data_IF_292159914656
#
_entry.id   IF_292159914656
#
_cell.length_a   1.000
_cell.length_b   1.000
_cell.length_c   1.000
_cell.angle_alpha   90.00
_cell.angle_beta   90.00
_cell.angle_gamma   90.00
#
_symmetry.space_group_name_H-M   'P 1'
#
loop_
_entity.id
_entity.type
_entity.pdbx_description
1 polymer ?
#
# COMPACT_ATOMS: atom_id res chain seq x y z
N UNK A 1 28.37 -14.97 -6.15
CA UNK A 1 26.61 -14.28 -6.34
C UNK A 1 26.10 -13.72 -5.23
N UNK A 2 26.90 -13.96 -3.74
CA UNK A 2 26.19 -13.10 -2.19
C UNK A 2 26.88 -12.39 -2.65
N UNK A 3 27.62 -11.33 -3.12
CA UNK A 3 28.51 -10.04 -3.06
C UNK A 3 27.05 -8.76 -4.14
N UNK A 4 26.35 -9.29 -4.76
CA UNK A 4 25.23 -9.08 -6.24
C UNK A 4 23.80 -8.77 -5.16
N UNK A 5 23.52 -10.04 -4.16
CA UNK A 5 22.36 -9.96 -3.11
C UNK A 5 22.73 -8.51 -1.87
N UNK A 6 24.07 -8.66 -1.85
CA UNK A 6 24.05 -7.31 -0.78
C UNK A 6 24.28 -5.94 -1.61
N UNK A 7 23.99 -5.97 -3.11
CA UNK A 7 24.09 -4.82 -3.29
C UNK A 7 22.50 -4.44 -3.68
N UNK A 8 21.22 -5.15 -3.62
CA UNK A 8 20.21 -5.23 -3.88
C UNK A 8 19.44 -4.88 -2.48
N UNK A 9 19.86 -5.16 -1.28
CA UNK A 9 19.41 -4.69 -0.26
C UNK A 9 19.58 -3.62 0.17
N UNK A 10 20.88 -3.26 -0.02
CA UNK A 10 21.95 -1.67 0.08
C UNK A 10 20.99 -0.67 -0.26
N UNK A 11 19.94 -1.16 -1.21
CA UNK A 11 19.78 0.08 -2.24
C UNK A 11 17.76 0.40 -1.52
N UNK A 12 18.49 0.10 -0.01
CA UNK A 12 17.67 1.49 0.63
C UNK A 12 17.39 2.74 0.61
N UNK A 13 17.10 3.51 -0.71
CA UNK A 13 17.00 4.66 -0.85
C UNK A 13 16.91 5.18 -0.30
N UNK A 14 17.95 5.72 0.59
CA UNK A 14 17.99 6.90 1.34
C UNK A 14 16.84 7.98 1.19
N UNK A 15 16.11 8.02 2.05
CA UNK A 15 15.35 9.05 2.38
C UNK A 15 15.65 10.44 2.18
N UNK A 16 15.31 10.88 0.84
CA UNK A 16 16.15 12.90 0.46
C UNK A 16 15.70 13.69 1.26
N UNK A 17 15.84 14.06 2.30
CA UNK A 17 15.77 15.09 2.90
C UNK A 17 15.76 16.77 2.47
N UNK A 18 15.14 17.71 2.29
CA UNK A 18 15.43 19.28 2.16
C UNK A 18 14.86 20.04 3.24
N UNK A 19 14.94 20.74 3.77
CA UNK A 19 14.87 21.81 4.37
C UNK A 19 14.14 22.69 3.95
N UNK A 20 12.83 22.84 3.77
CA UNK A 20 11.46 24.13 3.51
C UNK A 20 11.45 25.03 4.48
N UNK A 21 10.79 26.05 3.83
CA UNK A 21 10.26 27.05 4.73
C UNK A 21 8.59 27.32 4.29
N UNK A 22 7.74 27.36 5.55
CA UNK A 22 6.97 27.67 5.63
C UNK A 22 6.81 29.07 5.74
N UNK A 23 5.42 29.33 4.62
CA UNK A 23 4.88 30.90 4.54
C UNK A 23 3.79 31.34 5.59
N UNK A 24 3.85 32.61 5.56
CA UNK A 24 2.55 32.80 6.82
C UNK A 24 1.36 32.59 6.11
N UNK A 25 1.15 32.12 5.16
CA UNK A 25 -0.27 31.58 4.76
C UNK A 25 0.01 29.72 4.58
N UNK A 26 0.71 29.39 5.35
CA UNK A 26 0.74 27.72 5.37
C UNK A 26 1.09 27.30 4.02
N UNK A 27 1.73 27.93 3.12
CA UNK A 27 2.07 27.08 1.68
C UNK A 27 3.74 26.99 2.39
N UNK A 28 3.76 25.78 1.49
CA UNK A 28 5.19 24.72 1.21
C UNK A 28 5.72 24.93 -0.62
N UNK A 29 6.50 25.16 -0.74
CA UNK A 29 7.38 24.84 -2.10
C UNK A 29 7.68 23.34 -2.08
N UNK A 30 7.48 22.97 -3.18
CA UNK A 30 7.99 21.77 -3.67
C UNK A 30 9.26 21.49 -4.62
N UNK A 31 10.37 21.50 -4.11
CA UNK A 31 10.90 21.42 -5.29
C UNK A 31 11.16 20.62 -6.05
N UNK A 32 11.56 21.32 -7.36
CA UNK A 32 11.03 20.80 -9.09
C UNK A 32 10.94 19.10 -9.35
N UNK A 33 12.84 18.83 -8.91
CA UNK A 33 13.02 17.32 -8.52
C UNK A 33 12.23 16.62 -8.24
N UNK A 34 11.57 16.73 -6.66
CA UNK A 34 10.78 16.27 -6.11
C UNK A 34 9.19 15.73 -6.47
N UNK A 35 8.94 16.75 -7.51
CA UNK A 35 7.53 17.21 -8.10
C UNK A 35 7.63 16.00 -9.18
N UNK A 36 8.56 16.03 -10.19
CA UNK A 36 9.17 15.57 -11.18
C UNK A 36 9.02 14.00 -10.75
N UNK A 37 10.15 13.71 -9.59
CA UNK A 37 10.07 12.23 -9.40
C UNK A 37 8.70 11.53 -8.59
N UNK A 38 7.89 12.05 -8.41
CA UNK A 38 7.03 12.04 -7.48
C UNK A 38 5.40 11.82 -8.70
N UNK A 39 5.71 12.49 -10.27
CA UNK A 39 4.90 12.17 -11.02
C UNK A 39 3.49 12.86 -10.93
N UNK A 40 3.44 14.30 -10.33
CA UNK A 40 2.58 14.95 -10.02
C UNK A 40 1.92 14.85 -11.35
N UNK A 41 0.84 14.95 -11.99
CA UNK A 41 0.50 15.61 -13.72
C UNK A 41 -0.59 16.56 -13.40
N UNK A 42 -1.10 16.67 -11.95
CA UNK A 42 -2.53 17.29 -12.16
C UNK A 42 -1.87 18.43 -11.05
N UNK A 43 -3.31 18.95 -10.38
CA UNK A 43 -2.75 20.09 -9.11
C UNK A 43 -3.09 19.88 -7.98
N UNK A 44 -3.32 18.41 -7.80
CA UNK A 44 -4.31 18.12 -6.71
C UNK A 44 -3.02 17.10 -5.82
N UNK A 45 -3.05 17.35 -4.50
CA UNK A 45 -2.36 16.18 -3.71
C UNK A 45 -3.44 15.87 -2.94
N UNK A 46 -3.03 14.35 -2.45
CA UNK A 46 -3.59 14.09 -1.11
C UNK A 46 -2.45 14.39 -0.10
N UNK A 47 -2.82 14.95 1.58
CA UNK A 47 -2.26 15.65 2.27
C UNK A 47 -2.58 14.58 3.40
N UNK A 48 -1.78 13.92 3.86
CA UNK A 48 -2.29 13.11 5.18
C UNK A 48 -1.70 13.80 6.13
N UNK A 49 -2.16 13.35 7.73
CA UNK A 49 -1.73 13.85 8.91
C UNK A 49 -1.42 12.40 9.15
N UNK A 50 0.34 11.96 9.66
CA UNK A 50 -0.09 10.65 10.55
C UNK A 50 1.58 11.08 11.05
N UNK A 51 1.44 10.02 12.34
CA UNK A 51 2.39 9.92 12.83
C UNK A 51 3.23 11.02 13.76
N UNK A 52 2.69 12.56 13.67
CA UNK A 52 3.20 13.81 13.90
C UNK A 52 4.14 14.39 12.99
N UNK A 53 3.46 13.64 11.48
CA UNK A 53 4.18 13.92 10.05
C UNK A 53 3.31 14.46 9.37
N UNK A 54 3.82 15.14 8.18
CA UNK A 54 3.10 15.13 7.04
C UNK A 54 2.89 15.01 5.39
N UNK A 55 2.32 13.61 5.21
CA UNK A 55 2.73 12.65 4.15
C UNK A 55 1.74 13.43 2.94
N UNK A 56 2.60 13.61 2.08
CA UNK A 56 1.93 14.09 0.63
C UNK A 56 2.40 13.06 -0.57
N UNK A 57 1.22 12.59 -1.33
CA UNK A 57 0.98 11.86 -2.19
C UNK A 57 0.23 12.55 -3.36
N UNK A 58 0.66 11.54 -4.39
CA UNK A 58 -0.23 11.89 -5.31
C UNK A 58 -1.64 11.75 -5.36
N UNK A 59 -2.47 12.60 -5.54
CA UNK A 59 -3.70 12.33 -5.34
C UNK A 59 -4.08 11.18 -6.44
N UNK A 60 -4.84 9.94 -6.02
CA UNK A 60 -5.43 8.53 -6.49
C UNK A 60 -6.56 8.92 -7.01
N UNK A 61 -7.48 9.26 -7.36
CA UNK A 61 -8.73 8.82 -7.49
C UNK A 61 -9.26 7.20 -6.89
N UNK A 62 -9.81 6.99 -6.23
CA UNK A 62 -9.89 5.99 -5.61
C UNK A 62 -10.41 4.96 -6.49
N UNK A 63 -11.13 5.25 -8.18
CA UNK A 63 -11.42 5.21 -8.72
C UNK A 63 -9.71 4.32 -9.41
N UNK A 64 -9.26 4.98 -9.82
CA UNK A 64 -7.59 4.38 -10.49
C UNK A 64 -6.77 3.44 -9.73
N UNK A 65 -7.04 3.02 -8.18
CA UNK A 65 -6.30 2.48 -7.43
C UNK A 65 -7.28 0.88 -8.01
N UNK A 66 -8.39 1.08 -8.32
CA UNK A 66 -8.84 -0.28 -8.16
C UNK A 66 -8.88 -1.47 -9.32
N UNK A 67 -8.16 -1.04 -10.19
CA UNK A 67 -7.75 -2.27 -11.61
C UNK A 67 -7.01 -3.52 -11.05
N UNK A 68 -6.14 -3.47 -10.01
CA UNK A 68 -5.48 -4.62 -9.79
C UNK A 68 -6.15 -5.66 -9.38
N UNK A 69 -7.32 -5.86 -8.52
CA UNK A 69 -8.27 -6.81 -8.04
C UNK A 69 -9.63 -7.28 -8.80
N UNK A 70 -9.83 -5.76 -9.56
CA UNK A 70 -11.14 -5.68 -10.50
C UNK A 70 -11.48 -6.82 -10.76
N UNK A 71 -10.49 -7.88 -11.84
CA UNK A 71 -10.89 -9.18 -12.32
C UNK A 71 -11.24 -9.89 -11.78
N UNK A 72 -10.17 -10.17 -9.99
CA UNK A 72 -10.29 -11.22 -9.18
C UNK A 72 -11.70 -11.16 -8.51
N UNK A 73 -12.33 -9.49 -8.37
CA UNK A 73 -13.50 -9.36 -7.65
C UNK A 73 -15.08 -9.81 -8.30
N UNK A 74 -14.83 -9.77 -9.80
CA UNK A 74 -15.36 -9.80 -11.08
C UNK A 74 -16.12 -11.31 -11.27
N UNK A 75 -14.42 -11.63 -11.12
CA UNK A 75 -14.62 -13.95 -11.53
C UNK A 75 -15.60 -14.15 -9.75
N UNK A 76 -14.84 -13.29 -8.42
CA UNK A 76 -15.75 -13.99 -7.41
C UNK A 76 -16.79 -14.31 -7.60
N UNK A 77 -17.58 -13.16 -8.01
CA UNK A 77 -18.81 -12.60 -8.07
C UNK A 77 -19.78 -13.71 -9.58
N UNK A 78 -19.20 -13.53 -10.10
CA UNK A 78 -19.39 -14.52 -11.33
C UNK A 78 -19.85 -16.19 -10.92
N UNK A 79 -18.69 -16.47 -10.32
CA UNK A 79 -18.31 -17.95 -9.89
C UNK A 79 -19.31 -18.54 -8.64
N UNK A 80 -19.78 -17.27 -8.05
CA UNK A 80 -21.02 -17.50 -6.94
C UNK A 80 -22.39 -17.55 -7.66
N UNK A 81 -22.46 -17.42 -8.98
CA UNK A 81 -23.74 -18.01 -9.74
C UNK A 81 -24.77 -16.70 -9.77
N UNK A 82 -24.26 -15.24 -9.56
CA UNK A 82 -25.18 -13.65 -9.60
C UNK A 82 -25.18 -13.36 -11.30
N UNK A 83 -25.86 -13.89 -11.69
CA UNK A 83 -26.36 -13.59 -13.38
C UNK A 83 -26.76 -12.24 -13.44
N UNK A 84 -27.55 -11.35 -12.18
CA UNK A 84 -28.49 -10.58 -12.85
C UNK A 84 -27.30 -8.92 -12.80
N UNK A 85 -27.16 -8.68 -13.92
CA UNK A 85 -26.32 -7.23 -14.32
C UNK A 85 -26.41 -5.96 -12.70
N UNK A 86 -27.57 -5.35 -12.44
CA UNK A 86 -27.95 -4.63 -11.25
C UNK A 86 -27.24 -5.16 -9.90
N UNK A 87 -27.35 -6.70 -9.36
CA UNK A 87 -27.19 -7.10 -8.39
C UNK A 87 -25.09 -7.28 -8.14
N UNK A 88 -24.73 -7.59 -9.71
CA UNK A 88 -23.06 -7.63 -10.39
C UNK A 88 -22.85 -6.53 -9.70
N UNK A 89 -23.15 -5.47 -10.02
CA UNK A 89 -22.78 -3.95 -10.03
C UNK A 89 -22.42 -3.51 -8.69
N UNK A 90 -23.84 -3.78 -7.73
CA UNK A 90 -24.04 -3.48 -6.09
C UNK A 90 -22.47 -4.65 -5.51
N UNK A 91 -23.00 -5.90 -5.86
CA UNK A 91 -21.59 -6.73 -5.46
C UNK A 91 -20.60 -6.45 -5.17
N UNK A 92 -19.77 -5.63 -6.19
CA UNK A 92 -18.71 -5.33 -7.12
C UNK A 92 -18.34 -4.40 -6.50
N UNK A 93 -18.80 -3.22 -6.34
CA UNK A 93 -18.82 -2.27 -5.37
C UNK A 93 -18.68 -2.25 -4.01
N UNK A 94 -19.80 -3.20 -3.45
CA UNK A 94 -19.52 -3.40 -1.98
C UNK A 94 -18.05 -4.11 -1.44
N UNK A 95 -17.64 -4.70 -2.18
CA UNK A 95 -16.51 -5.82 -2.66
C UNK A 95 -15.12 -4.83 -2.34
N UNK A 96 -15.31 -4.54 -3.78
CA UNK A 96 -13.78 -3.15 -4.00
C UNK A 96 -14.18 -2.27 -2.70
N UNK A 97 -14.96 -1.90 -1.81
CA UNK A 97 -14.94 -0.69 -0.96
C UNK A 97 -14.53 -1.46 0.34
N UNK A 98 -14.75 -3.05 0.69
CA UNK A 98 -14.37 -3.76 1.86
C UNK A 98 -12.84 -4.05 1.57
N UNK A 99 -12.18 -4.62 0.42
CA UNK A 99 -10.95 -4.42 -0.18
C UNK A 99 -9.49 -4.25 0.86
N UNK A 100 -9.66 -3.04 1.10
CA UNK A 100 -8.34 -2.02 1.85
C UNK A 100 -9.05 -2.57 3.20
N UNK A 101 -10.42 -2.58 3.94
CA UNK A 101 -10.61 -3.01 5.55
C UNK A 101 -10.61 -4.53 5.12
N UNK A 102 -10.49 -5.26 4.56
CA UNK A 102 -10.23 -6.90 4.91
C UNK A 102 -8.36 -6.92 5.04
N UNK A 103 -7.80 -5.94 4.25
CA UNK A 103 -6.25 -5.87 3.87
C UNK A 103 -6.36 -5.54 5.33
N UNK A 104 -6.40 -5.00 5.52
CA UNK A 104 -5.86 -3.80 7.00
C UNK A 104 -5.85 -4.74 8.13
N UNK A 105 -7.17 -5.61 8.09
CA UNK A 105 -7.28 -6.67 9.35
C UNK A 105 -6.79 -7.97 9.23
N UNK A 106 -6.38 -8.07 8.12
CA UNK A 106 -5.43 -9.48 7.87
C UNK A 106 -3.84 -8.93 8.14
N UNK A 107 -3.48 -7.85 7.73
CA UNK A 107 -2.20 -7.20 8.38
C UNK A 107 -1.84 -7.37 9.81
N UNK A 108 -3.19 -6.81 10.63
CA UNK A 108 -3.27 -6.57 11.99
C UNK A 108 -2.76 -7.75 12.47
N UNK A 109 -3.59 -8.85 12.04
CA UNK A 109 -3.87 -9.86 12.53
C UNK A 109 -2.66 -10.89 12.62
N UNK A 110 -2.34 -10.47 11.58
CA UNK A 110 -0.53 -11.32 11.16
C UNK A 110 0.86 -10.64 12.32
N UNK A 111 0.22 -9.38 12.56
CA UNK A 111 1.23 -8.65 13.02
C UNK A 111 0.58 -9.34 14.75
N UNK A 112 -0.25 -8.78 15.52
CA UNK A 112 -0.43 -9.43 16.67
C UNK A 112 -0.29 -11.06 16.60
N UNK A 113 -0.22 -11.92 15.90
CA UNK A 113 -0.15 -13.38 15.75
C UNK A 113 1.78 -13.49 16.14
N UNK A 114 2.54 -12.29 15.17
CA UNK A 114 4.04 -12.52 15.21
C UNK A 114 4.18 -11.87 16.65
N UNK A 115 3.50 -11.00 16.95
CA UNK A 115 4.10 -9.98 18.06
C UNK A 115 3.87 -11.53 19.59
N UNK A 116 3.27 -12.03 19.52
CA UNK A 116 2.94 -13.27 20.11
C UNK A 116 3.79 -14.22 19.88
N UNK A 117 4.30 -14.29 19.12
CA UNK A 117 5.23 -15.98 18.69
C UNK A 117 6.33 -15.67 19.75
N UNK A 118 6.50 -16.72 20.10
CA UNK A 118 8.09 -17.22 21.14
C UNK A 118 9.02 -17.64 20.60
N UNK A 119 8.67 -18.13 19.10
CA UNK A 119 9.73 -19.21 18.51
C UNK A 119 10.82 -18.87 17.93
N UNK A 120 11.68 -19.46 18.20
CA UNK A 120 13.11 -19.37 17.49
C UNK A 120 12.92 -18.54 16.13
N UNK A 121 14.42 -18.11 15.29
CA UNK A 121 13.68 -17.98 14.00
C UNK A 121 14.23 -19.79 13.29
N UNK A 122 15.25 -20.42 13.82
CA UNK A 122 15.45 -21.65 13.40
C UNK A 122 14.18 -22.28 13.96
N UNK A 123 13.20 -22.17 14.23
CA UNK A 123 11.69 -22.99 14.65
C UNK A 123 10.91 -22.82 13.67
N UNK A 124 11.13 -21.04 13.27
CA UNK A 124 10.68 -20.69 12.08
C UNK A 124 10.35 -21.11 11.18
N UNK A 125 11.98 -21.52 10.46
CA UNK A 125 12.92 -21.74 9.31
C UNK A 125 12.09 -22.94 9.21
N UNK A 126 12.54 -24.38 10.19
CA UNK A 126 11.78 -25.57 9.91
C UNK A 126 10.16 -25.24 9.53
N UNK A 127 9.60 -24.86 10.23
CA UNK A 127 7.82 -24.86 10.21
C UNK A 127 7.41 -24.55 8.64
N UNK A 128 8.38 -22.79 8.41
CA UNK A 128 7.62 -22.21 6.99
C UNK A 128 8.34 -23.07 5.99
N UNK A 129 9.60 -23.89 5.77
CA UNK A 129 10.55 -24.21 4.86
C UNK A 129 10.62 -26.18 5.00
N UNK A 130 10.38 -26.52 6.28
CA UNK A 130 11.00 -27.58 6.46
C UNK A 130 12.19 -27.89 6.88
N UNK A 131 12.52 -29.24 7.37
CA UNK A 131 14.00 -29.26 7.24
C UNK A 131 14.47 -29.76 5.94
N UNK A 132 15.69 -29.39 5.93
CA UNK A 132 16.14 -29.30 4.50
C UNK A 132 17.46 -30.11 5.07
#
# INVERSE_FOLDING_TARGET
MEKELIKKETSLKMSESRIGKITAKRQITIPKDYYDKLGFVEDNVEIILDNNELRIRKYKKIEESHDDYADLILKSILDEGIQNKDEILKEFRLRMNLLPLAAQDLIQDVREKVSHDRRSSEELDIEVFGDN
#
